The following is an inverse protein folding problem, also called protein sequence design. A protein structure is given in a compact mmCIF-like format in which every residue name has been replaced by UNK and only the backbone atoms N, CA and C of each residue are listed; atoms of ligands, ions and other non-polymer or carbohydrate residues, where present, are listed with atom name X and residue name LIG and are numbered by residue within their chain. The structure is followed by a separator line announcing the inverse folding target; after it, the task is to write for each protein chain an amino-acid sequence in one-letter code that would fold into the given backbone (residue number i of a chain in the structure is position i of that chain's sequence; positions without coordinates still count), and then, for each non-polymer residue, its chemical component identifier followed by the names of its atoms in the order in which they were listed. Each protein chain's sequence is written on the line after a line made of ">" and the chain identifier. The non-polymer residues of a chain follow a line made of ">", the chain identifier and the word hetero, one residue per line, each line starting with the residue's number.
data_IF_498700914778
#
_entry.id   IF_498700914778
#
_cell.length_a   1.000
_cell.length_b   1.000
_cell.length_c   1.000
_cell.angle_alpha   90.00
_cell.angle_beta   90.00
_cell.angle_gamma   90.00
#
_symmetry.space_group_name_H-M   'P 1'
#
loop_
_entity.id
_entity.type
_entity.pdbx_description
1 polymer ?
#
# COMPACT_ATOMS: atom_id res chain seq x y z
N UNK A 1 -11.82 -29.98 8.85
CA UNK A 1 -11.93 -28.77 7.44
C UNK A 1 -11.29 -28.52 6.44
N UNK A 2 -11.70 -29.36 5.20
CA UNK A 2 -11.57 -29.93 4.36
C UNK A 2 -10.93 -27.86 3.49
N UNK A 3 -9.46 -27.96 3.65
CA UNK A 3 -9.26 -25.96 2.80
C UNK A 3 -9.76 -26.30 1.19
N UNK A 4 -10.28 -27.02 0.42
CA UNK A 4 -10.79 -27.09 -1.02
C UNK A 4 -10.37 -25.96 -1.94
N UNK A 5 -10.05 -24.79 -0.97
CA UNK A 5 -9.65 -23.11 -1.84
C UNK A 5 -8.50 -23.05 -2.46
N UNK A 6 -7.66 -23.52 -2.14
CA UNK A 6 -5.97 -23.42 -2.60
C UNK A 6 -5.92 -24.68 -3.28
N UNK A 7 -5.37 -24.55 -4.38
CA UNK A 7 -4.96 -25.18 -5.31
C UNK A 7 -3.78 -26.41 -4.96
N UNK A 8 -3.80 -27.50 -5.37
CA UNK A 8 -2.36 -28.49 -4.47
C UNK A 8 -0.98 -27.99 -4.81
N UNK A 9 -0.94 -27.36 -5.98
CA UNK A 9 0.37 -26.75 -6.64
C UNK A 9 0.46 -25.17 -6.09
N UNK A 10 -0.18 -25.10 -5.29
CA UNK A 10 -0.16 -23.01 -5.21
C UNK A 10 1.30 -22.93 -4.73
N UNK A 11 1.78 -22.00 -4.99
CA UNK A 11 2.96 -21.52 -4.78
C UNK A 11 2.53 -19.80 -4.43
N UNK A 12 3.10 -19.59 -3.22
CA UNK A 12 2.79 -18.23 -2.10
C UNK A 12 3.14 -17.04 -3.49
N UNK A 13 3.01 -16.26 -4.51
CA UNK A 13 3.41 -15.41 -5.20
C UNK A 13 4.56 -14.31 -4.67
N UNK A 14 5.32 -14.26 -4.57
CA UNK A 14 6.61 -13.19 -4.36
C UNK A 14 5.75 -11.70 -4.49
N UNK A 15 6.12 -10.65 -3.76
CA UNK A 15 5.66 -9.39 -4.13
C UNK A 15 6.67 -8.64 -5.02
N UNK A 16 6.01 -7.45 -6.00
CA UNK A 16 4.63 -7.19 -6.17
C UNK A 16 3.29 -8.32 -6.81
N UNK A 17 3.98 -9.34 -7.36
CA UNK A 17 3.26 -10.10 -8.63
C UNK A 17 1.96 -9.24 -9.28
N UNK A 18 2.12 -8.26 -9.43
CA UNK A 18 0.94 -7.84 -10.49
C UNK A 18 1.01 -8.21 -11.67
N UNK A 19 0.04 -9.20 -12.01
CA UNK A 19 -0.17 -9.49 -13.32
C UNK A 19 -0.80 -8.40 -14.34
N UNK A 20 -0.70 -8.74 -15.58
CA UNK A 20 -1.11 -7.60 -16.60
C UNK A 20 -2.57 -7.63 -16.28
N UNK A 21 -3.08 -6.45 -15.84
CA UNK A 21 -4.91 -6.76 -16.69
C UNK A 21 -5.48 -6.75 -17.79
N UNK A 22 -4.49 -6.58 -18.52
CA UNK A 22 -4.72 -6.70 -20.69
C UNK A 22 -3.92 -8.00 -20.99
N UNK A 23 -5.22 -8.84 -21.27
CA UNK A 23 -4.56 -10.23 -21.58
C UNK A 23 -3.82 -10.31 -22.99
N UNK A 24 -3.15 -10.02 -22.83
CA UNK A 24 -2.00 -10.58 -24.02
C UNK A 24 -1.40 -11.89 -24.38
N UNK A 25 -2.33 -12.58 -24.57
CA UNK A 25 -1.88 -14.40 -24.25
C UNK A 25 -1.81 -14.61 -23.59
N UNK A 26 -2.01 -16.00 -22.56
CA UNK A 26 -1.72 -16.62 -21.63
C UNK A 26 -0.44 -16.13 -20.69
N UNK A 27 -1.62 -15.07 -19.94
CA UNK A 27 -1.56 -14.53 -18.62
C UNK A 27 -1.93 -15.12 -17.10
N UNK A 28 -1.33 -15.60 -16.52
CA UNK A 28 -1.84 -16.35 -15.00
C UNK A 28 -2.06 -15.52 -14.05
N UNK A 29 -2.87 -15.24 -13.40
CA UNK A 29 -3.35 -14.48 -12.50
C UNK A 29 -3.52 -15.19 -11.64
N UNK A 30 -2.48 -14.16 -10.33
CA UNK A 30 -1.91 -14.55 -9.59
C UNK A 30 -3.08 -13.90 -7.92
N UNK A 31 -3.16 -14.90 -7.11
CA UNK A 31 -4.47 -14.68 -6.29
C UNK A 31 -3.33 -15.27 -4.45
N UNK A 32 -4.04 -14.48 -3.87
CA UNK A 32 -3.60 -14.65 -3.08
C UNK A 32 -5.11 -15.36 -2.16
N UNK A 33 -4.55 -16.33 -1.03
CA UNK A 33 -5.80 -17.56 -0.27
C UNK A 33 -5.30 -17.03 1.08
N UNK A 34 -4.29 -16.31 1.76
CA UNK A 34 -3.46 -16.55 3.16
C UNK A 34 -4.03 -15.19 3.34
N UNK A 35 -4.63 -14.57 4.74
CA UNK A 35 -5.29 -13.71 5.30
C UNK A 35 -3.95 -13.15 5.38
N UNK A 36 -2.69 -13.96 6.14
CA UNK A 36 -1.33 -13.13 6.18
C UNK A 36 -0.52 -12.42 5.29
N UNK A 37 -0.63 -12.90 3.58
CA UNK A 37 -0.06 -12.73 2.88
C UNK A 37 -1.26 -11.67 2.41
N UNK A 38 -2.28 -11.40 1.89
CA UNK A 38 -2.79 -10.32 2.01
C UNK A 38 -2.57 -9.08 2.54
N UNK A 39 -2.81 -9.65 4.05
CA UNK A 39 -2.04 -8.26 5.21
C UNK A 39 -0.69 -7.58 4.72
N UNK A 40 0.55 -8.16 4.48
CA UNK A 40 2.01 -7.71 3.99
C UNK A 40 1.83 -7.32 2.73
N UNK A 41 1.06 -7.58 1.45
CA UNK A 41 0.95 -6.95 0.19
C UNK A 41 0.37 -5.44 0.60
N UNK A 42 -0.45 -6.07 1.32
CA UNK A 42 -1.14 -4.15 1.73
C UNK A 42 -0.76 -2.85 2.61
N UNK A 43 0.51 -3.88 3.21
CA UNK A 43 1.50 -3.30 3.92
C UNK A 43 2.22 -2.66 3.42
N UNK A 44 3.09 -3.10 2.59
CA UNK A 44 4.17 -3.18 1.48
C UNK A 44 3.41 -1.77 0.57
N UNK A 45 2.66 -1.96 -0.20
CA UNK A 45 1.65 -1.39 -1.31
C UNK A 45 1.78 0.06 0.24
N UNK A 46 1.02 0.36 1.26
CA UNK A 46 0.72 1.43 1.49
C UNK A 46 1.91 1.95 1.86
N UNK A 47 3.38 1.50 2.36
CA UNK A 47 4.58 2.09 2.78
C UNK A 47 5.13 2.86 0.99
N UNK A 48 4.56 1.74 0.44
CA UNK A 48 5.50 2.12 -0.79
C UNK A 48 4.77 3.73 -1.23
N UNK A 49 3.41 3.76 -1.17
CA UNK A 49 2.96 4.96 -1.57
C UNK A 49 3.25 6.43 -0.63
N UNK A 50 2.98 5.86 0.53
CA UNK A 50 3.13 6.80 1.74
C UNK A 50 4.62 7.18 1.29
N UNK A 51 5.79 6.70 1.42
CA UNK A 51 6.95 7.29 1.05
C UNK A 51 6.87 7.96 -0.18
N UNK A 52 6.68 7.38 -1.10
CA UNK A 52 6.72 8.24 -2.56
C UNK A 52 6.16 9.46 -2.25
N UNK A 53 5.07 9.70 -1.47
CA UNK A 53 4.21 11.00 -1.32
C UNK A 53 5.20 11.76 -0.33
N UNK A 54 5.60 11.24 0.76
CA UNK A 54 5.96 12.19 1.90
C UNK A 54 7.40 12.52 1.22
N UNK A 55 8.17 12.10 0.21
CA UNK A 55 9.48 11.88 -0.01
C UNK A 55 9.50 12.73 -1.45
N UNK A 56 8.45 13.21 -2.19
CA UNK A 56 7.87 14.12 -3.22
C UNK A 56 8.01 15.75 -2.49
N UNK A 57 7.33 15.04 -1.27
CA UNK A 57 7.17 16.70 -0.81
C UNK A 57 8.81 17.02 0.11
N UNK A 58 8.90 16.06 0.56
CA UNK A 58 10.70 16.13 1.18
C UNK A 58 11.66 16.51 -0.12
N UNK A 59 11.81 16.13 -1.06
CA UNK A 59 12.14 16.38 -2.42
C UNK A 59 11.97 17.89 -2.81
N UNK A 60 10.84 18.46 -3.02
CA UNK A 60 10.52 19.99 -3.13
C UNK A 60 10.99 20.91 -1.90
N UNK A 61 10.83 20.40 -0.98
CA UNK A 61 11.16 21.25 0.23
C UNK A 61 12.94 21.48 0.61
N UNK A 62 13.56 20.20 -0.13
CA UNK A 62 15.22 20.16 -0.50
C UNK A 62 15.30 20.80 -1.24
N UNK A 63 14.87 20.93 -2.73
CA UNK A 63 15.19 22.02 -3.41
C UNK A 63 14.60 23.12 -3.19
N UNK A 64 13.93 23.48 -2.58
CA UNK A 64 13.91 24.99 -1.87
C UNK A 64 14.96 25.76 -1.29
N UNK A 65 15.23 24.69 -0.13
CA UNK A 65 16.23 24.53 0.84
C UNK A 65 17.41 24.44 0.36
N UNK A 66 17.96 24.86 -0.77
CA UNK A 66 19.14 24.68 -1.23
C UNK A 66 20.53 25.16 -0.19
N UNK A 67 20.21 26.17 0.51
CA UNK A 67 21.23 27.26 1.43
C UNK A 67 21.68 26.51 2.45
N UNK A 68 20.93 25.37 2.97
CA UNK A 68 21.87 24.62 3.89
C UNK A 68 21.71 23.11 4.18
N UNK A 69 23.03 22.19 3.94
CA UNK A 69 23.09 21.14 3.41
C UNK A 69 22.77 19.99 4.30
N UNK A 70 22.67 20.79 5.99
CA UNK A 70 22.62 19.85 7.31
C UNK A 70 20.93 19.66 6.98
N UNK A 71 19.90 20.84 7.13
CA UNK A 71 18.95 21.13 6.86
C UNK A 71 18.13 20.19 6.13
N UNK A 72 18.79 20.34 4.71
CA UNK A 72 18.87 19.78 3.39
C UNK A 72 18.64 17.88 3.66
N UNK A 73 19.10 17.54 4.63
CA UNK A 73 19.30 16.29 4.90
C UNK A 73 17.84 16.06 6.46
N UNK A 74 17.95 16.59 7.30
CA UNK A 74 16.91 16.59 8.55
C UNK A 74 15.64 16.05 7.79
N UNK A 75 15.27 17.19 6.87
CA UNK A 75 13.75 16.97 6.43
C UNK A 75 13.48 15.77 5.97
N UNK A 76 14.04 15.20 4.68
CA UNK A 76 13.41 14.15 4.45
C UNK A 76 13.54 12.62 5.68
N UNK A 77 14.51 12.68 6.59
CA UNK A 77 14.11 12.06 7.48
C UNK A 77 12.86 12.35 8.40
N UNK A 78 12.78 13.13 9.02
CA UNK A 78 11.51 13.60 9.61
C UNK A 78 9.98 13.31 8.63
N UNK A 79 9.87 13.62 7.66
CA UNK A 79 8.71 13.09 6.58
C UNK A 79 9.16 11.37 6.46
N UNK A 80 10.23 10.80 6.27
CA UNK A 80 10.21 9.70 5.83
C UNK A 80 9.67 8.58 7.32
N UNK A 81 9.75 8.94 8.78
CA UNK A 81 9.24 9.03 9.98
C UNK A 81 8.32 8.57 10.05
N UNK A 82 7.64 9.93 10.38
CA UNK A 82 6.13 10.47 9.65
C UNK A 82 5.26 8.92 8.79
N UNK A 83 5.50 9.82 7.20
CA UNK A 83 4.96 8.87 6.90
C UNK A 83 5.12 7.07 7.24
N UNK A 84 6.32 6.79 7.28
CA UNK A 84 6.46 5.24 7.75
C UNK A 84 5.53 4.80 8.99
N UNK A 85 5.31 5.80 9.92
CA UNK A 85 4.52 5.49 11.16
C UNK A 85 2.75 5.28 10.53
N UNK A 86 2.77 6.49 9.56
CA UNK A 86 1.63 6.73 9.38
C UNK A 86 0.95 5.22 8.09
N UNK A 87 1.95 4.73 7.40
CA UNK A 87 1.74 3.76 6.44
C UNK A 87 1.61 2.53 7.38
N UNK A 88 2.61 2.24 8.50
CA UNK A 88 2.26 1.10 8.92
C UNK A 88 0.62 1.14 9.93
N UNK A 89 0.30 2.24 10.25
CA UNK A 89 -0.83 2.19 11.21
C UNK A 89 -1.93 1.76 9.92
N UNK A 90 -2.18 2.91 8.76
CA UNK A 90 -3.07 2.64 7.88
C UNK A 90 -2.86 1.13 7.04
N UNK A 91 -1.93 0.89 6.66
CA UNK A 91 -1.74 -0.63 6.29
C UNK A 91 -1.75 -1.60 6.85
N UNK A 92 -1.85 -1.36 8.31
CA UNK A 92 -2.04 -2.57 9.03
C UNK A 92 -3.42 -2.85 9.07
N UNK A 93 -4.42 -1.82 9.17
CA UNK A 93 -6.23 -1.66 9.54
C UNK A 93 -6.59 -2.13 8.91
N UNK A 94 -5.87 -1.80 7.45
CA UNK A 94 -6.97 -1.92 6.61
C UNK A 94 -6.31 -3.45 5.72
N UNK A 95 -5.30 -4.00 6.19
CA UNK A 95 -4.53 -5.11 5.39
C UNK A 95 -5.61 -5.75 6.43
N UNK A 96 -5.37 -6.27 7.73
CA UNK A 96 -6.30 -6.98 8.77
C UNK A 96 -7.70 -7.01 8.34
N UNK A 97 -8.23 -6.08 8.00
CA UNK A 97 -9.82 -5.73 7.83
C UNK A 97 -10.18 -6.65 6.50
N UNK A 98 -9.12 -6.49 5.80
CA UNK A 98 -8.82 -6.89 3.93
C UNK A 98 -9.23 -8.32 4.09
N UNK A 99 -8.08 -9.09 4.97
CA UNK A 99 -7.50 -10.67 5.49
C UNK A 99 -8.94 -11.32 6.02
N UNK A 100 -9.60 -10.39 6.90
CA UNK A 100 -10.55 -10.66 7.50
C UNK A 100 -11.96 -11.11 6.64
N UNK A 101 -12.03 -10.31 5.85
CA UNK A 101 -13.59 -9.93 5.13
C UNK A 101 -13.28 -11.32 3.91
N UNK A 102 -12.28 -11.24 3.13
CA UNK A 102 -11.52 -12.26 2.28
C UNK A 102 -11.58 -14.02 2.71
N UNK A 103 -11.34 -13.78 4.13
CA UNK A 103 -11.53 -15.32 4.88
C UNK A 103 -12.91 -15.43 4.89
N UNK A 104 -13.56 -14.51 5.60
CA UNK A 104 -14.85 -14.69 5.80
C UNK A 104 -15.93 -15.04 4.79
N UNK A 105 -15.27 -14.50 3.32
CA UNK A 105 -16.53 -14.49 2.02
C UNK A 105 -15.97 -16.10 1.28
N UNK A 106 -14.99 -16.49 2.35
CA UNK A 106 -14.46 -17.58 1.32
C UNK A 106 -13.81 -17.40 0.05
N UNK A 107 -13.58 -16.19 -0.22
CA UNK A 107 -13.22 -15.04 -1.58
C UNK A 107 -11.58 -15.19 -1.98
N UNK A 108 -11.04 -15.52 -3.01
CA UNK A 108 -9.86 -15.38 -3.51
C UNK A 108 -9.51 -13.98 -3.96
N UNK A 109 -8.07 -13.09 -3.40
CA UNK A 109 -8.20 -12.07 -3.55
C UNK A 109 -6.90 -11.51 -4.39
N UNK A 110 -7.36 -10.85 -5.99
CA UNK A 110 -6.55 -10.42 -6.85
C UNK A 110 -5.17 -9.68 -6.11
N UNK A 111 -4.11 -9.47 -6.53
CA UNK A 111 -2.81 -9.01 -5.67
C UNK A 111 -2.96 -7.33 -6.53
N UNK A 112 -3.51 -7.22 -7.52
CA UNK A 112 -4.01 -5.29 -7.65
C UNK A 112 -5.00 -5.00 -6.78
N UNK A 113 -5.52 -5.76 -5.79
CA UNK A 113 -6.90 -4.93 -4.77
C UNK A 113 -5.55 -4.41 -3.48
N UNK A 114 -4.43 -5.81 -2.91
CA UNK A 114 -3.89 -4.80 -2.33
C UNK A 114 -3.62 -3.28 -2.69
N UNK A 115 -2.76 -3.40 -3.70
CA UNK A 115 -2.67 -1.98 -4.54
C UNK A 115 -3.41 -1.03 -4.68
N UNK A 116 -4.49 -1.34 -4.83
CA UNK A 116 -5.48 -0.32 -4.75
C UNK A 116 -5.83 0.17 -3.86
N UNK A 117 -6.15 -0.77 -2.38
CA UNK A 117 -6.33 -0.22 -1.49
C UNK A 117 -4.90 0.57 -1.08
N UNK A 118 -3.74 0.21 -1.36
CA UNK A 118 -2.71 1.36 -0.78
C UNK A 118 -2.63 2.73 -1.23
N UNK A 119 -3.31 2.82 -2.81
CA UNK A 119 -3.40 3.92 -3.44
C UNK A 119 -5.08 4.59 -2.61
N UNK A 120 -6.41 4.04 -2.71
CA UNK A 120 -6.64 4.63 -1.70
C UNK A 120 -6.52 5.27 -0.34
N UNK A 121 -5.62 4.85 0.49
CA UNK A 121 -5.10 5.34 1.35
C UNK A 121 -4.08 6.15 1.65
N UNK A 122 -3.63 6.59 0.39
CA UNK A 122 -2.88 7.52 0.35
C UNK A 122 -3.61 8.56 -0.28
N UNK A 123 -4.60 8.34 -1.29
CA UNK A 123 -5.35 10.02 -1.58
C UNK A 123 -6.38 10.48 -0.52
N UNK A 124 -6.98 9.15 0.29
CA UNK A 124 -7.83 9.98 1.70
C UNK A 124 -6.77 10.85 2.73
N UNK A 125 -5.47 10.13 2.96
CA UNK A 125 -4.27 11.01 3.27
C UNK A 125 -4.15 12.38 2.92
N UNK A 126 -4.21 12.50 1.61
CA UNK A 126 -3.73 13.62 0.96
C UNK A 126 -5.26 14.61 1.02
N UNK A 127 -6.21 13.89 1.03
CA UNK A 127 -7.36 15.06 1.29
C UNK A 127 -7.81 15.31 2.48
N UNK A 128 -7.32 14.24 3.48
CA UNK A 128 -7.54 14.63 4.78
C UNK A 128 -6.49 15.88 5.15
N UNK A 129 -5.46 16.26 4.07
CA UNK A 129 -4.33 17.01 4.78
C UNK A 129 -4.40 18.78 3.88
N UNK A 130 -5.83 18.79 3.44
CA UNK A 130 -6.75 19.95 3.03
C UNK A 130 -7.32 20.57 4.15
N UNK A 131 -7.03 21.75 4.51
CA UNK A 131 -8.12 22.13 5.01
C UNK A 131 -9.59 22.28 4.85
N UNK A 132 -10.92 21.76 5.19
CA UNK A 132 -11.89 22.26 4.33
C UNK A 132 -12.37 23.64 4.68
N UNK A 133 -11.94 23.91 3.83
CA UNK A 133 -12.76 25.56 3.91
C UNK A 133 -13.99 25.69 2.92
N UNK A 134 -14.95 25.37 4.11
CA UNK A 134 -16.24 24.80 3.30
C UNK A 134 -17.65 25.40 4.80
N UNK A 135 -16.83 26.27 5.41
CA UNK A 135 -18.03 27.07 6.94
C UNK A 135 -18.26 28.65 6.60
N UNK A 136 -18.42 29.11 5.51
CA UNK A 136 -18.75 30.39 5.70
C UNK A 136 -20.12 29.99 4.24
#
# INVERSE_FOLDING_TARGET
>A
MTNNRVPINYEIPSFPSLYDPFPTHNTYAYYLYYTQDIWRFTLYWTFIFYAATHLSVAAWAVAMQCRSWKTGLIIPVIYAVIGGLQALMAGSIVGLVLGAVYESGNFRMSTWLPMIWGGVNVMVLILSSFPMQGGL
#
